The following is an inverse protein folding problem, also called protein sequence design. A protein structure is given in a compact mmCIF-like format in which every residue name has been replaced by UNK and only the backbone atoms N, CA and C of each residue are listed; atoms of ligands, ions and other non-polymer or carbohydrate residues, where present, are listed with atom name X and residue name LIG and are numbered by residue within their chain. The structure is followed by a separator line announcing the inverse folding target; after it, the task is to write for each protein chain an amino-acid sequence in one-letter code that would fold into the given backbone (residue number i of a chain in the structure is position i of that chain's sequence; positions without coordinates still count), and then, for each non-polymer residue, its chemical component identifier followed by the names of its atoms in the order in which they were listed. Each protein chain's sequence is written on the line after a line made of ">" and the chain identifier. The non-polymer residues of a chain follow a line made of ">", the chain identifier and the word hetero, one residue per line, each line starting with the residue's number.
data_IF_665283276284
#
_entry.id   IF_665283276284
#
_cell.length_a   1.000
_cell.length_b   1.000
_cell.length_c   1.000
_cell.angle_alpha   90.00
_cell.angle_beta   90.00
_cell.angle_gamma   90.00
#
_symmetry.space_group_name_H-M   'P 1'
#
loop_
_entity.id
_entity.type
_entity.pdbx_description
1 polymer ?
#
# COMPACT_ATOMS: atom_id res chain seq x y z
N UNK A 1 26.93 -27.50 -15.11
CA UNK A 1 26.03 -26.54 -13.92
C UNK A 1 26.30 -25.25 -13.80
N UNK A 2 27.14 -24.30 -15.11
CA UNK A 2 26.21 -22.96 -15.13
C UNK A 2 25.01 -22.85 -15.86
N UNK A 3 24.59 -23.69 -17.03
CA UNK A 3 22.86 -23.85 -17.33
C UNK A 3 22.08 -23.46 -16.64
N UNK A 4 22.61 -24.08 -14.99
CA UNK A 4 21.39 -24.14 -14.14
C UNK A 4 21.33 -22.87 -13.22
N UNK A 5 22.22 -22.42 -13.44
CA UNK A 5 22.35 -21.01 -12.62
C UNK A 5 21.76 -20.05 -13.14
N UNK A 6 22.01 -19.91 -14.87
CA UNK A 6 21.55 -18.60 -15.84
C UNK A 6 20.15 -18.93 -15.72
N UNK A 7 19.32 -20.26 -15.99
CA UNK A 7 18.01 -20.15 -15.80
C UNK A 7 17.40 -19.82 -14.26
N UNK A 8 18.24 -19.75 -12.88
CA UNK A 8 17.37 -19.35 -11.89
C UNK A 8 17.38 -17.87 -12.10
N UNK A 9 18.98 -17.16 -12.28
CA UNK A 9 18.70 -15.98 -12.56
C UNK A 9 17.70 -15.40 -13.21
N UNK A 10 17.16 -16.09 -15.12
CA UNK A 10 16.37 -15.50 -15.45
C UNK A 10 15.31 -15.73 -14.85
N UNK A 11 14.57 -16.44 -14.07
CA UNK A 11 13.58 -16.87 -13.24
C UNK A 11 13.40 -15.47 -12.40
N UNK A 12 14.54 -15.57 -11.39
CA UNK A 12 14.34 -14.07 -10.50
C UNK A 12 14.48 -12.78 -11.28
N UNK A 13 14.95 -13.22 -12.55
CA UNK A 13 14.61 -11.36 -13.44
C UNK A 13 12.96 -11.44 -13.59
N UNK A 14 12.54 -12.31 -14.05
CA UNK A 14 11.03 -12.77 -14.82
C UNK A 14 10.29 -12.51 -13.47
N UNK A 15 10.54 -12.84 -12.45
CA UNK A 15 9.75 -12.75 -11.19
C UNK A 15 9.26 -11.22 -10.51
N UNK A 16 10.86 -10.53 -10.71
CA UNK A 16 10.96 -9.17 -10.05
C UNK A 16 10.44 -8.03 -11.21
N UNK A 17 10.68 -8.57 -13.07
CA UNK A 17 9.46 -7.80 -13.59
C UNK A 17 8.39 -7.37 -13.65
N UNK A 18 8.04 -8.96 -13.27
CA UNK A 18 6.53 -9.22 -13.16
C UNK A 18 5.68 -8.36 -11.43
N UNK A 19 6.48 -8.63 -10.94
CA UNK A 19 6.22 -7.24 -9.37
C UNK A 19 6.13 -5.94 -9.65
N UNK A 20 7.33 -5.38 -10.45
CA UNK A 20 7.35 -4.62 -11.06
C UNK A 20 6.13 -3.78 -11.53
N UNK A 21 5.38 -4.88 -12.84
CA UNK A 21 4.56 -4.14 -13.55
C UNK A 21 3.03 -4.60 -12.84
N UNK A 22 3.18 -5.76 -11.67
CA UNK A 22 2.03 -5.57 -10.66
C UNK A 22 1.76 -4.23 -9.91
N UNK A 23 2.79 -4.14 -9.44
CA UNK A 23 2.56 -2.78 -8.60
C UNK A 23 2.58 -1.80 -9.56
N UNK A 24 3.36 -0.90 -10.23
CA UNK A 24 2.78 0.03 -11.37
C UNK A 24 1.13 0.10 -11.81
N UNK A 25 0.61 -1.38 -11.82
CA UNK A 25 -0.92 -1.40 -11.85
C UNK A 25 -1.54 -0.79 -10.65
N UNK A 26 -1.06 -1.62 -9.80
CA UNK A 26 -1.61 -0.99 -8.34
C UNK A 26 -1.63 0.49 -8.50
N UNK A 27 -0.29 1.10 -8.38
CA UNK A 27 -0.11 2.37 -8.17
C UNK A 27 -1.10 3.32 -9.17
N UNK A 28 -1.60 2.91 -10.55
CA UNK A 28 -2.26 3.39 -11.41
C UNK A 28 -4.25 3.29 -10.59
N UNK A 29 -4.37 2.05 -10.27
CA UNK A 29 -5.49 2.05 -9.22
C UNK A 29 -5.52 3.00 -8.57
N UNK A 30 -4.43 3.33 -7.48
CA UNK A 30 -5.25 4.00 -6.80
C UNK A 30 -4.65 5.41 -7.23
N UNK A 31 -4.44 6.03 -8.36
CA UNK A 31 -4.27 7.40 -9.12
C UNK A 31 -5.79 7.56 -9.83
N UNK A 32 -6.84 6.45 -9.98
CA UNK A 32 -7.72 6.58 -10.66
C UNK A 32 -8.93 6.33 -9.20
N UNK A 33 -8.52 5.64 -8.12
CA UNK A 33 -9.30 6.11 -7.01
C UNK A 33 -9.13 7.60 -6.46
N UNK A 34 -8.59 8.36 -6.68
CA UNK A 34 -8.17 9.85 -6.11
C UNK A 34 -8.61 10.88 -7.08
N UNK A 35 -9.43 10.19 -8.06
CA UNK A 35 -9.58 11.20 -9.23
C UNK A 35 -11.51 11.33 -8.66
N UNK A 36 -12.06 10.89 -7.82
CA UNK A 36 -13.16 10.76 -7.05
C UNK A 36 -13.13 11.11 -5.64
N UNK A 37 -14.01 11.77 -5.22
CA UNK A 37 -14.17 12.43 -3.97
C UNK A 37 -14.56 10.81 -2.56
N UNK A 38 -15.44 10.11 -3.41
CA UNK A 38 -15.81 8.84 -2.81
C UNK A 38 -14.08 7.63 -2.32
N UNK A 39 -13.62 7.88 -4.05
CA UNK A 39 -12.48 6.84 -3.42
C UNK A 39 -11.36 7.25 -2.85
N UNK A 40 -11.13 9.00 -2.63
CA UNK A 40 -10.41 9.41 -1.01
C UNK A 40 -11.12 9.12 -0.30
N UNK A 41 -12.06 9.16 0.28
CA UNK A 41 -12.45 8.85 1.01
C UNK A 41 -12.44 7.27 1.65
N UNK A 42 -12.48 6.00 0.33
CA UNK A 42 -12.34 5.08 0.78
C UNK A 42 -10.67 5.11 1.41
N UNK A 43 -9.78 5.67 0.40
CA UNK A 43 -8.39 4.98 0.83
C UNK A 43 -8.17 5.98 1.92
N UNK A 44 -8.56 6.72 2.54
CA UNK A 44 -8.64 7.62 4.30
C UNK A 44 -8.64 6.58 5.18
N UNK A 45 -10.77 6.04 4.68
CA UNK A 45 -11.15 5.07 5.81
C UNK A 45 -10.33 4.00 5.93
N UNK A 46 -9.54 2.91 4.88
CA UNK A 46 -8.65 1.98 4.74
C UNK A 46 -7.11 2.22 5.16
N UNK A 47 -6.85 3.68 5.40
CA UNK A 47 -5.78 3.74 5.90
C UNK A 47 -5.87 4.24 7.37
N UNK A 48 -7.27 4.26 7.64
CA UNK A 48 -7.54 4.63 9.26
C UNK A 48 -7.69 3.00 9.96
N UNK A 49 -8.17 2.54 9.71
CA UNK A 49 -8.85 1.48 9.71
C UNK A 49 -7.64 0.18 9.89
N UNK A 50 -6.90 0.58 9.13
CA UNK A 50 -5.74 -0.31 9.20
C UNK A 50 -4.41 0.19 10.67
N UNK A 51 -4.76 1.44 11.40
CA UNK A 51 -4.32 1.91 12.24
C UNK A 51 -2.80 2.05 12.02
N UNK A 52 -2.67 2.39 10.47
CA UNK A 52 -0.90 2.67 10.50
C UNK A 52 -0.33 3.47 10.75
N UNK A 53 -1.05 5.44 11.37
CA UNK A 53 -0.71 6.16 11.65
C UNK A 53 -1.28 6.42 13.33
N UNK A 54 -1.62 5.56 13.93
CA UNK A 54 -1.94 5.46 15.37
C UNK A 54 -0.96 4.66 16.01
N UNK A 55 -0.40 5.12 17.48
CA UNK A 55 0.40 4.21 18.03
C UNK A 55 -0.45 3.21 19.03
N UNK A 56 -0.90 2.40 19.08
CA UNK A 56 -1.33 0.97 19.92
C UNK A 56 -0.36 0.50 20.52
N UNK A 57 -0.82 0.55 22.07
CA UNK A 57 -0.04 -0.45 23.04
C UNK A 57 -1.04 -2.50 22.82
N UNK A 58 -0.84 -2.98 22.29
CA UNK A 58 -1.65 -4.35 21.92
C UNK A 58 -1.65 -5.04 23.75
N UNK A 59 -2.96 -5.06 23.79
CA UNK A 59 -3.06 -6.25 25.24
C UNK A 59 -2.49 -7.44 25.30
N UNK A 60 -2.49 -8.13 24.31
CA UNK A 60 -1.79 -9.85 24.26
C UNK A 60 -0.98 -10.01 22.69
N UNK A 61 -0.28 -11.26 22.58
CA UNK A 61 0.15 -11.35 21.58
C UNK A 61 -0.27 -11.70 20.01
N UNK A 62 -1.69 -12.09 20.14
CA UNK A 62 -2.65 -12.72 19.33
C UNK A 62 -3.02 -11.32 18.68
N UNK A 63 -3.39 -10.47 19.43
CA UNK A 63 -4.14 -9.18 18.94
C UNK A 63 -2.84 -8.57 18.31
N UNK A 64 -1.50 -8.02 19.22
CA UNK A 64 -0.70 -7.07 17.96
C UNK A 64 -0.07 -8.10 17.07
N UNK A 65 0.22 -9.61 16.61
CA UNK A 65 -0.08 -9.83 15.19
C UNK A 65 -1.17 -9.16 14.24
N UNK A 66 -2.13 -9.90 14.27
CA UNK A 66 -3.26 -9.27 13.94
C UNK A 66 -3.25 -7.67 13.59
N UNK A 67 -3.16 -6.87 14.38
CA UNK A 67 -2.78 -5.23 14.54
C UNK A 67 -1.79 -4.88 13.33
N UNK A 68 -0.22 -5.83 14.06
CA UNK A 68 0.78 -5.85 12.37
C UNK A 68 0.40 -5.99 11.43
N UNK A 69 -0.24 -7.05 11.34
CA UNK A 69 -0.80 -7.49 9.93
C UNK A 69 -1.14 -6.29 8.98
N UNK A 70 -2.52 -6.01 9.56
CA UNK A 70 -3.28 -4.64 9.30
C UNK A 70 -2.55 -3.26 9.09
N UNK A 71 -1.46 -3.19 9.94
CA UNK A 71 -0.82 -2.02 9.65
C UNK A 71 0.17 -2.03 8.86
N UNK A 72 0.61 -3.64 8.24
CA UNK A 72 1.50 -3.81 6.96
C UNK A 72 0.52 -3.40 5.67
N UNK A 73 -0.79 -4.03 5.57
CA UNK A 73 -1.70 -3.26 4.29
C UNK A 73 -1.85 -2.01 4.13
N UNK A 74 -2.05 -1.68 5.68
CA UNK A 74 -2.26 0.26 5.48
C UNK A 74 -0.48 0.98 5.04
N UNK A 75 0.24 0.52 5.21
CA UNK A 75 1.79 0.94 4.60
C UNK A 75 1.88 0.43 3.16
N UNK A 76 1.39 -0.67 2.57
CA UNK A 76 1.21 -0.59 1.25
C UNK A 76 0.43 0.17 0.29
N UNK A 77 -0.57 0.53 1.25
CA UNK A 77 -1.59 1.61 0.94
C UNK A 77 -0.89 3.12 0.53
N UNK A 78 -0.27 3.36 1.38
CA UNK A 78 0.24 4.67 1.66
C UNK A 78 1.62 4.64 0.91
N UNK A 79 2.42 3.77 1.04
CA UNK A 79 3.53 3.66 -0.59
C UNK A 79 3.15 3.68 -1.72
N UNK A 80 2.18 3.09 -2.39
CA UNK A 80 1.14 3.34 -3.48
C UNK A 80 0.97 4.54 -3.72
N UNK A 81 0.44 5.06 -2.73
CA UNK A 81 -0.06 6.84 -2.94
C UNK A 81 0.96 7.48 -3.12
N UNK A 82 2.03 7.43 -2.67
CA UNK A 82 3.12 8.10 -2.38
C UNK A 82 3.50 7.86 -3.58
N UNK A 83 3.92 6.81 -4.24
CA UNK A 83 4.80 6.85 -5.41
C UNK A 83 3.93 7.28 -6.48
N UNK A 84 2.97 7.01 -6.55
CA UNK A 84 1.30 7.53 -7.43
C UNK A 84 1.46 9.12 -7.10
N UNK A 85 2.03 10.01 -6.02
CA UNK A 85 2.17 11.36 -6.31
C UNK A 85 1.27 11.52 -5.48
N UNK A 86 0.18 10.90 -4.93
CA UNK A 86 -1.68 11.44 -4.56
C UNK A 86 -1.77 11.23 -3.01
N UNK A 87 -0.18 11.19 -2.63
CA UNK A 87 -0.53 10.91 -0.94
C UNK A 87 -1.22 11.94 -0.37
N UNK A 88 -0.78 13.23 -0.67
CA UNK A 88 -1.55 14.43 0.03
C UNK A 88 -3.13 15.09 -0.18
N UNK A 89 -3.28 14.15 -1.26
CA UNK A 89 -5.03 14.38 -1.51
C UNK A 89 -5.63 13.51 -0.83
N UNK A 90 -5.00 12.67 -0.52
CA UNK A 90 -5.05 11.38 0.31
C UNK A 90 -5.51 11.74 1.51
N UNK A 91 -4.69 12.47 2.46
CA UNK A 91 -4.18 12.51 3.79
C UNK A 91 -4.56 14.10 4.03
N UNK A 92 -4.30 15.11 3.29
CA UNK A 92 -5.32 16.00 3.91
C UNK A 92 -7.18 16.08 4.04
N UNK A 93 -7.43 16.27 4.92
CA UNK A 93 -8.48 16.54 5.37
C UNK A 93 -9.07 18.10 5.04
N UNK A 94 -10.10 17.57 4.20
CA UNK A 94 -10.76 19.01 3.03
C UNK A 94 -10.84 19.61 4.73
N UNK A 95 -10.28 20.35 4.78
CA UNK A 95 -10.45 21.61 5.82
C UNK A 95 -12.08 22.11 5.59
N UNK A 96 -12.88 21.66 6.13
CA UNK A 96 -14.60 22.17 5.92
C UNK A 96 -14.51 23.37 6.02
N UNK A 97 -14.94 24.44 4.74
CA UNK A 97 -15.34 25.30 4.45
C UNK A 97 -16.77 24.99 5.13
N UNK A 98 -16.86 25.49 6.36
CA UNK A 98 -18.17 26.26 6.73
C UNK A 98 -18.28 25.88 8.19
#
# INVERSE_FOLDING_TARGET
>A
MDELYDDEKAKVKEQREAAAAYKERLCGVVLRLTETNDGKEFLRWLITVCGVLRVEYPADHAKAAWDAGKREVGLKVVSLAHKSGVLEQIIREEAEHE
#
